data_IF_042215819056
#
_entry.id   IF_042215819056
#
_cell.length_a   1.000
_cell.length_b   1.000
_cell.length_c   1.000
_cell.angle_alpha   90.00
_cell.angle_beta   90.00
_cell.angle_gamma   90.00
#
_symmetry.space_group_name_H-M   'P 1'
#
loop_
_entity.id
_entity.type
_entity.pdbx_description
1 polymer ?
#
# COMPACT_ATOMS: atom_id res chain seq x y z
N UNK A 1 -31.52 29.89 11.56
CA UNK A 1 -30.56 31.37 12.22
C UNK A 1 -30.75 29.97 14.08
N UNK A 2 -29.93 29.27 14.30
CA UNK A 2 -29.71 28.47 15.69
C UNK A 2 -28.41 28.67 16.03
N UNK A 3 -28.48 30.28 16.59
CA UNK A 3 -27.28 30.80 17.55
C UNK A 3 -26.69 29.44 18.55
N UNK A 4 -25.66 28.96 18.61
CA UNK A 4 -24.91 28.37 20.13
C UNK A 4 -26.01 29.02 21.19
N UNK A 5 -26.04 28.25 21.94
CA UNK A 5 -26.67 29.10 23.24
C UNK A 5 -25.54 29.73 24.07
N UNK A 6 -25.64 30.81 24.48
CA UNK A 6 -24.75 31.63 24.55
C UNK A 6 -23.83 31.28 26.23
N UNK A 7 -22.66 31.45 26.51
CA UNK A 7 -21.75 30.94 27.17
C UNK A 7 -22.67 30.70 28.77
N UNK A 8 -22.70 29.69 29.87
CA UNK A 8 -23.27 29.67 30.59
C UNK A 8 -22.08 31.07 31.75
N UNK A 9 -22.52 31.59 32.78
CA UNK A 9 -22.25 32.58 33.27
C UNK A 9 -21.20 32.28 34.19
N UNK A 10 -20.41 31.49 34.27
CA UNK A 10 -19.49 30.78 34.85
C UNK A 10 -18.66 30.06 34.50
N UNK A 11 -17.73 30.40 33.56
CA UNK A 11 -16.98 29.69 32.78
C UNK A 11 -15.61 29.63 33.64
N UNK A 12 -15.17 28.23 33.63
CA UNK A 12 -14.10 27.93 34.72
C UNK A 12 -12.88 28.10 33.93
N UNK A 13 -11.69 29.45 34.47
CA UNK A 13 -11.13 29.95 33.69
C UNK A 13 -9.79 28.13 33.49
N UNK A 14 -9.86 27.27 33.44
CA UNK A 14 -9.24 26.47 33.15
C UNK A 14 -9.52 25.78 31.73
N UNK A 15 -10.78 25.54 31.57
CA UNK A 15 -11.35 25.65 30.30
C UNK A 15 -11.46 26.27 29.03
N UNK A 16 -11.04 27.56 29.47
CA UNK A 16 -10.60 28.42 28.46
C UNK A 16 -8.79 27.94 27.68
N UNK A 17 -7.78 27.76 28.81
CA UNK A 17 -6.46 27.42 28.93
C UNK A 17 -6.85 26.07 28.10
N UNK A 18 -7.42 25.36 28.12
CA UNK A 18 -7.17 23.41 27.55
C UNK A 18 -7.97 23.74 25.89
N UNK A 19 -6.52 23.54 25.05
CA UNK A 19 -6.73 23.40 23.81
C UNK A 19 -5.92 22.38 23.16
N UNK A 20 -7.24 21.59 22.30
CA UNK A 20 -6.52 20.20 21.74
C UNK A 20 -5.88 20.81 20.53
N UNK A 21 -5.73 22.01 19.86
CA UNK A 21 -5.42 22.72 18.37
C UNK A 21 -3.87 22.67 18.09
N UNK A 22 -2.49 22.86 19.18
CA UNK A 22 -1.55 22.21 19.09
C UNK A 22 -0.87 20.98 18.60
N UNK A 23 -1.72 20.27 20.13
CA UNK A 23 -1.72 18.96 19.78
C UNK A 23 -1.86 18.63 18.63
N UNK A 24 -2.72 18.44 18.07
CA UNK A 24 -3.41 17.92 16.32
C UNK A 24 -2.72 18.87 15.63
N UNK A 25 -2.29 19.81 15.38
CA UNK A 25 -1.44 20.09 14.80
C UNK A 25 0.20 19.35 14.48
N UNK A 26 0.73 18.94 15.62
CA UNK A 26 1.68 18.62 16.04
C UNK A 26 1.70 17.04 15.61
N UNK A 27 0.76 16.53 15.73
CA UNK A 27 0.03 14.94 15.56
C UNK A 27 0.31 15.26 13.84
N UNK A 28 -0.75 15.79 13.25
CA UNK A 28 -0.98 15.75 11.84
C UNK A 28 0.62 15.96 11.25
N UNK A 29 1.29 17.15 11.81
CA UNK A 29 2.41 17.12 10.95
C UNK A 29 3.51 15.83 10.76
N UNK A 30 3.83 15.61 12.09
CA UNK A 30 4.31 14.12 12.05
C UNK A 30 4.40 12.71 11.67
N UNK A 31 2.55 12.40 11.56
CA UNK A 31 2.33 11.28 11.13
C UNK A 31 2.33 11.82 9.26
N UNK A 32 2.07 13.03 8.87
CA UNK A 32 1.75 13.31 7.10
C UNK A 32 3.51 13.17 6.94
N UNK A 33 4.50 13.39 7.59
CA UNK A 33 5.88 13.85 7.34
C UNK A 33 6.12 12.11 7.20
N UNK A 34 5.70 11.75 8.23
CA UNK A 34 6.16 10.16 8.47
C UNK A 34 5.38 9.17 7.24
N UNK A 35 4.30 9.20 6.45
CA UNK A 35 3.48 8.77 5.53
C UNK A 35 4.66 9.48 4.26
N UNK A 36 4.49 10.44 4.61
CA UNK A 36 5.36 11.10 2.92
C UNK A 36 7.07 10.58 2.88
N UNK A 37 7.62 10.30 3.94
CA UNK A 37 8.94 9.52 4.20
C UNK A 37 8.72 8.23 2.84
N UNK A 38 7.86 7.49 3.71
CA UNK A 38 7.62 5.66 3.85
C UNK A 38 7.27 6.13 2.20
N UNK A 39 5.90 6.60 1.43
CA UNK A 39 5.67 6.49 0.26
C UNK A 39 7.06 6.36 -0.74
N UNK A 40 7.71 7.68 -0.19
CA UNK A 40 9.33 8.31 -1.03
C UNK A 40 9.81 7.29 -1.11
N UNK A 41 10.05 6.41 0.12
CA UNK A 41 11.31 5.35 0.07
C UNK A 41 10.14 3.83 -0.70
N UNK A 42 9.28 3.40 -0.79
CA UNK A 42 8.60 2.52 -1.48
C UNK A 42 8.77 2.59 -2.88
N UNK A 43 9.05 4.56 -3.54
CA UNK A 43 9.05 4.45 -5.09
C UNK A 43 10.22 4.31 -5.38
N UNK A 44 11.18 4.69 -4.10
CA UNK A 44 12.65 4.22 -4.09
C UNK A 44 12.85 2.90 -4.54
N UNK A 45 12.36 2.22 -3.58
CA UNK A 45 12.25 0.93 -3.89
C UNK A 45 11.80 -0.12 -4.81
N UNK A 46 10.60 0.58 -5.25
CA UNK A 46 10.15 0.24 -7.19
C UNK A 46 10.84 0.42 -8.05
N UNK A 47 11.24 1.77 -8.00
CA UNK A 47 11.80 2.40 -8.98
C UNK A 47 13.73 1.86 -9.61
N UNK A 48 14.04 1.68 -8.54
CA UNK A 48 15.56 1.90 -8.30
C UNK A 48 16.20 0.87 -7.95
N UNK A 49 15.35 -0.28 -7.27
CA UNK A 49 15.86 -1.56 -6.64
C UNK A 49 15.27 -2.76 -7.23
N UNK A 50 13.90 -2.19 -7.40
CA UNK A 50 13.39 -3.45 -8.43
C UNK A 50 12.96 -3.24 -9.80
N UNK A 51 13.56 -2.35 -10.22
CA UNK A 51 12.83 -1.57 -11.34
C UNK A 51 11.64 -2.07 -12.67
N UNK A 52 10.64 -2.01 -11.49
CA UNK A 52 9.18 -2.36 -12.04
C UNK A 52 8.08 -1.49 -11.10
N UNK A 53 7.39 -1.07 -11.61
CA UNK A 53 6.27 0.03 -10.96
C UNK A 53 5.00 -0.95 -10.89
N UNK A 54 4.40 -1.21 -10.18
CA UNK A 54 3.38 -1.96 -10.46
C UNK A 54 1.58 -0.75 -10.47
N UNK A 55 0.27 -1.70 -10.71
CA UNK A 55 -0.24 -0.85 -10.51
C UNK A 55 -0.97 -0.57 -8.71
N UNK A 56 -0.57 -0.85 -7.99
CA UNK A 56 -0.64 -0.47 -6.49
C UNK A 56 0.12 0.47 -6.04
N UNK A 57 1.49 0.94 -7.04
CA UNK A 57 2.23 1.70 -7.15
C UNK A 57 1.31 3.24 -7.19
N UNK A 58 0.24 3.06 -8.16
CA UNK A 58 -0.29 4.45 -8.13
C UNK A 58 -1.62 4.56 -7.13
N UNK A 59 -1.76 3.42 -7.10
CA UNK A 59 -3.39 3.33 -6.31
C UNK A 59 -2.71 4.45 -4.81
N UNK A 60 -1.38 3.94 -3.85
CA UNK A 60 -0.98 4.23 -3.40
C UNK A 60 -0.25 5.76 -2.84
N UNK A 61 -0.41 6.57 -4.90
CA UNK A 61 0.31 7.70 -4.33
C UNK A 61 -0.93 8.80 -4.58
N UNK A 62 -2.22 7.75 -5.35
CA UNK A 62 -3.44 8.78 -5.15
C UNK A 62 -4.29 8.89 -3.53
N UNK A 63 -3.62 7.66 -3.37
CA UNK A 63 -4.11 7.96 -1.69
C UNK A 63 -3.13 9.24 -0.36
N UNK A 64 -2.46 8.84 -1.11
CA UNK A 64 -1.64 9.94 -0.76
C UNK A 64 -1.29 11.44 -0.90
N UNK A 65 -1.96 11.27 -2.69
CA UNK A 65 -2.50 12.84 -2.66
C UNK A 65 -3.87 13.28 -1.68
N UNK A 66 -4.64 12.42 -1.79
CA UNK A 66 -5.92 12.72 -0.83
C UNK A 66 -5.78 12.87 0.74
N UNK A 67 -4.57 12.18 1.19
CA UNK A 67 -4.38 12.42 2.51
C UNK A 67 -3.39 13.55 3.08
N UNK A 68 -2.88 13.82 1.95
CA UNK A 68 -2.06 15.30 2.09
C UNK A 68 -3.23 16.68 1.81
N UNK A 69 -4.52 15.97 0.95
CA UNK A 69 -5.55 17.36 0.85
C UNK A 69 -6.15 16.96 1.87
N UNK A 70 -6.66 15.94 3.20
CA UNK A 70 -6.75 15.77 4.29
C UNK A 70 -5.91 16.36 5.38
N UNK A 71 -4.83 16.31 5.15
CA UNK A 71 -3.85 17.57 6.20
C UNK A 71 -4.33 18.43 5.97
N UNK A 72 -4.21 18.95 4.69
CA UNK A 72 -4.38 20.53 4.47
C UNK A 72 -5.75 20.79 5.19
N UNK A 73 -6.36 20.35 4.67
CA UNK A 73 -8.05 20.77 5.51
C UNK A 73 -8.02 20.80 6.99
N UNK A 74 -7.42 19.69 7.96
CA UNK A 74 -7.34 19.92 9.14
C UNK A 74 -6.60 20.64 9.68
N UNK A 75 -5.00 21.33 8.98
CA UNK A 75 -4.64 22.62 9.35
C UNK A 75 -5.48 23.98 9.63
N UNK A 76 -6.39 23.70 8.54
CA UNK A 76 -6.84 24.90 8.10
C UNK A 76 -8.00 24.78 9.01
N UNK A 77 -8.53 23.65 9.49
CA UNK A 77 -9.68 23.36 10.45
C UNK A 77 -9.22 24.16 12.40
N UNK A 78 -7.79 23.35 12.18
CA UNK A 78 -6.90 23.64 13.98
C UNK A 78 -6.90 24.82 13.46
N UNK A 79 -6.22 25.96 12.97
CA UNK A 79 -5.62 27.01 12.78
C UNK A 79 -6.60 28.17 12.68
N UNK A 80 -7.69 28.18 11.74
CA UNK A 80 -8.33 28.93 11.48
C UNK A 80 -10.05 28.88 11.70
N UNK A 81 -10.46 27.49 12.30
CA UNK A 81 -11.41 27.02 12.17
C UNK A 81 -12.45 26.50 13.75
N UNK A 82 -11.07 26.80 14.63
CA UNK A 82 -11.82 27.01 16.26
C UNK A 82 -11.72 25.55 16.28
N UNK A 83 -11.47 24.53 15.47
CA UNK A 83 -11.53 23.13 15.88
C UNK A 83 -10.61 23.04 16.91
N UNK A 84 -10.97 22.37 18.53
CA UNK A 84 -9.82 22.05 19.60
C UNK A 84 -9.75 22.77 20.63
N UNK A 85 -10.82 24.02 20.68
CA UNK A 85 -11.17 24.92 21.69
C UNK A 85 -12.80 24.40 21.90
N UNK A 86 -12.70 24.65 23.33
CA UNK A 86 -14.66 24.32 24.01
C UNK A 86 -15.83 25.27 22.75
N UNK A 87 -16.46 25.25 22.95
CA UNK A 87 -17.88 25.23 21.60
C UNK A 87 -17.88 26.57 22.64
N UNK A 88 -17.82 26.93 23.42
CA UNK A 88 -17.55 28.54 24.43
C UNK A 88 -16.92 29.47 24.36
N UNK A 89 -15.80 29.09 23.54
CA UNK A 89 -14.73 30.32 22.89
C UNK A 89 -14.58 30.02 21.47
N UNK A 90 -15.56 29.68 20.80
CA UNK A 90 -15.33 29.39 19.32
C UNK A 90 -16.16 30.62 18.45
N UNK A 91 -15.83 31.53 19.07
CA UNK A 91 -16.07 33.03 18.42
C UNK A 91 -15.61 33.55 17.20
N UNK A 92 -16.27 33.38 16.62
CA UNK A 92 -16.49 34.61 15.26
C UNK A 92 -14.88 34.40 14.66
N UNK A 93 -14.48 34.12 14.25
CA UNK A 93 -13.62 33.71 12.90
C UNK A 93 -13.80 33.55 11.47
N UNK A 94 -14.84 32.45 11.43
CA UNK A 94 -15.43 32.23 10.28
C UNK A 94 -16.94 32.10 9.95
N UNK A 95 -17.78 32.09 9.20
CA UNK A 95 -18.79 31.98 9.12
C UNK A 95 -19.55 30.49 8.46
N UNK A 96 -20.09 30.15 9.72
CA UNK A 96 -21.13 28.74 9.97
C UNK A 96 -21.16 28.23 8.73
N UNK A 97 -21.37 28.95 7.62
CA UNK A 97 -21.25 28.29 6.23
C UNK A 97 -19.89 27.34 5.69
N UNK A 98 -18.95 28.01 5.88
CA UNK A 98 -17.80 28.01 5.81
C UNK A 98 -17.17 26.66 6.84
N UNK A 99 -17.58 26.57 7.46
CA UNK A 99 -17.09 25.48 9.01
C UNK A 99 -17.68 24.81 8.17
N UNK A 100 -19.41 24.44 7.88
CA UNK A 100 -19.71 23.17 7.52
C UNK A 100 -19.07 22.82 6.51
N UNK A 101 -18.51 23.39 5.01
CA UNK A 101 -18.24 23.16 3.91
C UNK A 101 -16.66 22.73 4.28
N UNK A 102 -16.29 23.12 5.05
CA UNK A 102 -14.73 22.53 5.61
C UNK A 102 -14.98 20.78 5.83
N UNK A 103 -15.55 20.90 7.30
CA UNK A 103 -16.63 19.39 8.08
C UNK A 103 -16.72 18.63 7.04
N UNK A 104 -17.51 18.65 5.64
CA UNK A 104 -18.04 18.12 4.57
C UNK A 104 -17.02 17.43 3.74
N UNK A 105 -15.76 18.25 3.36
CA UNK A 105 -14.64 18.38 2.63
C UNK A 105 -14.16 17.40 2.90
N UNK A 106 -13.60 17.63 4.54
CA UNK A 106 -13.00 16.58 5.23
C UNK A 106 -13.39 15.06 5.51
N UNK A 107 -14.64 14.97 5.54
CA UNK A 107 -15.22 13.84 5.29
C UNK A 107 -15.04 12.99 3.91
N UNK A 108 -15.18 14.10 3.10
CA UNK A 108 -15.58 13.26 1.51
C UNK A 108 -13.65 12.48 1.09
N UNK A 109 -12.90 13.62 1.65
CA UNK A 109 -11.16 13.12 1.23
C UNK A 109 -10.82 12.18 2.19
N UNK A 110 -11.60 12.46 3.38
CA UNK A 110 -10.92 10.85 4.47
C UNK A 110 -11.68 10.04 3.97
N UNK A 111 -12.84 9.62 3.16
CA UNK A 111 -13.06 8.66 3.12
C UNK A 111 -12.62 7.72 1.12
N UNK A 112 -12.34 9.00 0.60
CA UNK A 112 -11.92 8.79 -0.36
C UNK A 112 -10.28 8.42 -0.20
N UNK A 113 -9.28 8.74 0.93
CA UNK A 113 -8.06 8.25 1.11
C UNK A 113 -7.97 7.14 1.77
N UNK A 114 -9.33 6.29 2.03
CA UNK A 114 -9.83 5.10 3.10
C UNK A 114 -9.61 4.44 1.81
N UNK A 115 -10.72 4.35 1.32
CA UNK A 115 -10.83 3.51 -0.24
C UNK A 115 -9.77 3.36 -0.78
N UNK A 116 -8.52 4.38 -1.03
CA UNK A 116 -7.50 3.83 -1.88
C UNK A 116 -6.94 3.28 -1.39
N UNK A 117 -6.34 3.58 -0.64
CA UNK A 117 -5.24 2.84 0.47
C UNK A 117 -5.57 1.48 0.52
N UNK A 118 -7.00 1.26 1.06
CA UNK A 118 -7.49 0.02 0.55
C UNK A 118 -7.35 -0.91 -0.23
N UNK A 119 -7.53 -0.48 -1.55
CA UNK A 119 -7.38 -1.21 -3.12
C UNK A 119 -6.08 -1.44 -3.20
N UNK A 120 -4.85 0.16 -2.81
CA UNK A 120 -3.78 -0.36 -2.55
C UNK A 120 -3.42 -1.64 -2.05
N UNK A 121 -3.55 -1.88 -0.86
CA UNK A 121 -3.02 -3.44 0.09
C UNK A 121 -3.83 -4.65 -0.51
N UNK A 122 -4.93 -4.30 -1.51
CA UNK A 122 -5.93 -5.54 -1.81
C UNK A 122 -4.88 -6.17 -3.08
N UNK A 123 -4.43 -5.00 -3.82
CA UNK A 123 -3.87 -4.97 -4.97
C UNK A 123 -2.28 -5.31 -4.49
N UNK A 124 -1.56 -4.85 -3.46
CA UNK A 124 -0.44 -5.58 -3.22
C UNK A 124 -0.61 -7.08 -2.90
N UNK A 125 -1.60 -7.76 -1.80
CA UNK A 125 -1.64 -8.88 -1.54
C UNK A 125 -1.75 -9.62 -3.07
N UNK A 126 -2.63 -9.08 -4.01
CA UNK A 126 -2.57 -10.00 -5.17
C UNK A 126 -1.57 -10.23 -5.49
N UNK A 127 0.02 -9.76 -5.43
CA UNK A 127 0.90 -8.98 -6.17
C UNK A 127 2.00 -10.65 -5.34
N UNK A 128 1.82 -10.37 -3.45
CA UNK A 128 2.25 -11.34 -2.58
C UNK A 128 2.00 -12.21 -2.89
N UNK A 129 1.26 -12.76 -2.76
CA UNK A 129 0.52 -13.98 -2.72
C UNK A 129 -0.11 -14.70 -4.24
N UNK A 130 0.70 -15.41 -4.91
CA UNK A 130 0.25 -15.78 -6.26
C UNK A 130 -0.86 -17.23 -6.39
N UNK A 131 -1.26 -17.37 -4.64
CA UNK A 131 -2.23 -18.41 -5.30
C UNK A 131 -3.78 -17.61 -6.46
N UNK A 132 -4.10 -18.83 -6.96
CA UNK A 132 -6.08 -18.37 -7.82
C UNK A 132 -7.28 -17.56 -6.73
N UNK A 133 -6.95 -18.68 -5.54
CA UNK A 133 -8.56 -18.09 -4.97
C UNK A 133 -7.54 -16.59 -4.33
N UNK A 134 -6.80 -16.78 -3.78
CA UNK A 134 -6.15 -15.13 -2.92
C UNK A 134 -6.70 -14.28 -4.15
N UNK A 135 -6.31 -14.29 -5.71
CA UNK A 135 -6.54 -13.37 -6.40
C UNK A 135 -8.15 -12.76 -6.57
N UNK A 136 -8.64 -14.08 -6.87
CA UNK A 136 -10.37 -13.95 -6.22
C UNK A 136 -10.79 -12.90 -5.75
N UNK A 137 -10.13 -13.43 -4.41
CA UNK A 137 -10.47 -12.56 -2.91
C UNK A 137 -10.53 -11.37 -2.95
N UNK A 138 -8.96 -10.75 -3.56
CA UNK A 138 -8.68 -9.53 -3.46
C UNK A 138 -9.42 -8.63 -5.11
N UNK A 139 -9.99 -9.65 -6.19
CA UNK A 139 -10.70 -8.89 -7.23
C UNK A 139 -11.99 -8.72 -7.03
N UNK A 140 -12.90 -9.42 -6.28
CA UNK A 140 -14.05 -9.64 -5.57
C UNK A 140 -13.93 -8.15 -4.37
N UNK A 141 -13.01 -8.11 -3.67
CA UNK A 141 -12.62 -7.08 -2.43
C UNK A 141 -12.45 -6.06 -3.14
N UNK A 142 -11.83 -5.59 -4.18
CA UNK A 142 -11.31 -4.25 -4.65
C UNK A 142 -12.67 -3.94 -5.71
N UNK A 143 -13.48 -4.65 -6.23
CA UNK A 143 -14.68 -4.59 -6.78
C UNK A 143 -15.65 -3.66 -5.72
N UNK A 144 -16.01 -4.45 -4.47
CA UNK A 144 -16.88 -4.31 -3.62
C UNK A 144 -16.09 -3.02 -3.17
N UNK A 145 -14.91 -2.56 -2.48
CA UNK A 145 -14.02 -1.34 -2.41
C UNK A 145 -14.79 0.11 -2.78
N UNK A 146 -14.66 -0.17 -4.45
CA UNK A 146 -14.58 0.88 -5.36
C UNK A 146 -16.35 1.46 -5.50
N UNK A 147 -17.37 -0.11 -5.21
CA UNK A 147 -18.48 0.24 -5.37
C UNK A 147 -19.57 1.00 -4.34
N UNK A 148 -18.51 0.94 -2.97
CA UNK A 148 -18.78 1.14 -1.75
C UNK A 148 -18.36 2.78 -1.83
N UNK A 149 -17.24 2.61 -2.60
CA UNK A 149 -16.23 4.35 -2.40
C UNK A 149 -17.20 5.24 -3.36
N UNK A 150 -17.71 4.95 -4.07
CA UNK A 150 -18.49 5.47 -4.97
C UNK A 150 -19.83 5.77 -4.36
N UNK A 151 -20.31 4.93 -3.98
CA UNK A 151 -22.00 5.51 -2.94
C UNK A 151 -21.45 6.23 -2.16
N UNK A 152 -20.74 6.16 -1.23
CA UNK A 152 -19.98 6.88 -0.34
C UNK A 152 -19.96 8.15 -0.67
N UNK A 153 -19.48 8.31 -1.47
CA UNK A 153 -18.57 9.98 -2.19
C UNK A 153 -19.97 10.65 -3.00
N UNK A 154 -21.20 9.54 -3.58
CA UNK A 154 -22.06 10.46 -3.89
C UNK A 154 -22.94 10.86 -2.95
N UNK A 155 -22.98 10.12 -1.94
CA UNK A 155 -24.01 10.57 -0.68
C UNK A 155 -23.08 11.57 -0.01
N UNK A 156 -21.88 11.54 -0.01
CA UNK A 156 -21.18 12.98 0.98
C UNK A 156 -21.35 14.19 0.26
N UNK A 157 -20.99 13.86 -1.05
CA UNK A 157 -21.02 15.16 -2.00
C UNK A 157 -22.08 15.68 -2.41
N UNK A 158 -22.81 14.88 -3.34
CA UNK A 158 -24.26 14.75 -3.55
C UNK A 158 -25.64 15.23 -3.17
N UNK A 159 -25.80 14.07 -2.41
CA UNK A 159 -27.02 14.27 -1.19
C UNK A 159 -27.23 14.94 -0.77
N UNK A 160 -26.44 15.41 0.05
CA UNK A 160 -25.99 15.78 1.66
C UNK A 160 -25.36 17.00 1.50
N UNK A 161 -24.58 17.41 1.41
CA UNK A 161 -23.46 17.95 1.47
C UNK A 161 -24.44 19.31 0.42
N UNK A 162 -24.14 19.25 -0.68
CA UNK A 162 -24.42 20.49 -1.52
C UNK A 162 -26.08 20.76 -1.27
N UNK A 163 -26.61 19.61 -0.64
CA UNK A 163 -28.31 19.98 -0.40
C UNK A 163 -28.43 20.83 0.85
N UNK A 164 -27.59 20.70 1.85
CA UNK A 164 -27.83 21.54 2.69
C UNK A 164 -27.35 22.72 2.80
N UNK A 165 -25.83 22.80 1.79
CA UNK A 165 -25.74 24.19 1.22
C UNK A 165 -26.39 24.95 0.51
N UNK A 166 -26.99 24.30 -0.47
CA UNK A 166 -28.03 25.21 -1.09
C UNK A 166 -29.68 25.71 -0.52
N UNK A 167 -30.09 24.57 0.14
CA UNK A 167 -31.31 24.71 0.18
C UNK A 167 -31.28 24.25 2.12
N UNK A 168 -31.07 25.02 3.14
CA UNK A 168 -30.62 24.52 4.29
C UNK A 168 -32.28 24.41 5.28
N UNK A 169 -33.55 25.02 4.16
CA UNK A 169 -34.61 24.74 5.19
C UNK A 169 -35.97 23.44 4.47
N UNK A 170 -35.03 23.94 3.00
CA UNK A 170 -36.51 22.38 2.03
C UNK A 170 -35.92 20.92 1.89
N UNK A 171 -34.44 21.04 2.34
CA UNK A 171 -34.23 19.67 2.43
C UNK A 171 -34.33 18.64 3.27
N UNK A 172 -35.01 18.20 3.72
CA UNK A 172 -34.94 17.10 4.39
C UNK A 172 -33.53 15.73 4.35
N UNK A 173 -32.60 16.22 4.05
CA UNK A 173 -31.80 14.68 4.47
C UNK A 173 -32.22 13.76 5.51
N UNK A 174 -32.06 12.67 5.07
CA UNK A 174 -31.95 11.22 6.00
C UNK A 174 -31.20 11.76 7.45
N UNK A 175 -31.88 11.40 8.39
CA UNK A 175 -31.16 12.43 9.45
C UNK A 175 -29.42 11.76 9.71
N UNK A 176 -28.49 12.19 9.90
CA UNK A 176 -27.41 11.90 9.73
C UNK A 176 -26.87 11.21 10.73
N UNK A 177 -27.15 10.74 11.86
CA UNK A 177 -26.88 9.95 12.18
C UNK A 177 -26.77 8.13 11.99
N UNK A 178 -27.24 7.87 11.36
CA UNK A 178 -27.56 6.26 10.82
C UNK A 178 -26.66 6.50 9.36
N UNK A 179 -26.53 7.53 8.46
CA UNK A 179 -25.58 7.07 7.04
C UNK A 179 -23.60 7.22 7.89
N UNK A 180 -23.77 8.13 8.91
CA UNK A 180 -22.59 8.16 9.53
C UNK A 180 -22.26 6.76 10.13
N UNK A 181 -23.12 6.41 10.81
CA UNK A 181 -22.60 5.29 11.73
C UNK A 181 -22.90 4.15 11.36
N UNK A 182 -23.56 3.93 9.75
CA UNK A 182 -23.01 2.84 8.75
C UNK A 182 -21.88 2.74 8.05
N UNK A 183 -21.27 4.57 7.49
CA UNK A 183 -20.37 4.47 7.05
C UNK A 183 -19.38 4.37 7.95
N UNK A 184 -19.03 4.65 8.82
CA UNK A 184 -17.91 4.08 10.03
C UNK A 184 -18.07 2.26 10.70
N UNK A 185 -19.22 1.97 10.62
CA UNK A 185 -19.18 0.36 10.56
C UNK A 185 -18.97 -0.53 9.91
N UNK A 186 -18.84 0.27 8.41
CA UNK A 186 -18.45 -0.39 7.03
C UNK A 186 -16.71 -0.30 6.60
N UNK A 187 -16.02 0.86 7.18
CA UNK A 187 -15.05 0.78 7.47
C UNK A 187 -14.27 0.45 8.37
N UNK A 188 -15.05 0.01 9.66
CA UNK A 188 -14.19 -0.96 10.61
C UNK A 188 -14.36 -2.25 10.14
N UNK A 189 -15.24 -3.15 9.48
CA UNK A 189 -15.24 -4.61 8.86
C UNK A 189 -14.87 -4.45 7.92
N UNK A 190 -14.53 -3.52 6.93
CA UNK A 190 -13.57 -4.00 5.61
C UNK A 190 -12.20 -3.73 6.10
N UNK A 191 -11.84 -2.73 7.33
CA UNK A 191 -10.02 -2.72 7.86
C UNK A 191 -9.91 -4.21 8.33
N UNK A 192 -11.01 -5.10 9.06
CA UNK A 192 -10.82 -5.99 9.69
C UNK A 192 -10.95 -7.41 8.91
N UNK A 193 -11.79 -7.28 7.56
CA UNK A 193 -11.92 -8.15 6.50
C UNK A 193 -10.15 -8.25 5.42
N UNK A 194 -9.75 -6.90 5.68
CA UNK A 194 -8.43 -7.02 4.62
C UNK A 194 -7.27 -7.44 5.89
N UNK A 195 -7.46 -7.28 6.80
CA UNK A 195 -6.27 -7.81 8.39
C UNK A 195 -6.44 -9.34 7.85
N UNK A 196 -7.71 -10.29 7.91
CA UNK A 196 -7.65 -11.25 8.32
C UNK A 196 -7.32 -12.33 6.92
N UNK A 197 -7.10 -11.55 5.40
CA UNK A 197 -6.61 -11.96 4.19
C UNK A 197 -5.11 -12.59 4.68
N UNK A 198 -4.05 -11.80 4.75
CA UNK A 198 -3.11 -12.70 4.66
C UNK A 198 -2.70 -13.93 5.59
N UNK A 199 -3.73 -14.17 6.61
CA UNK A 199 -3.36 -15.05 8.09
C UNK A 199 -3.14 -16.29 7.77
N UNK A 200 -4.74 -16.38 6.85
CA UNK A 200 -4.35 -18.23 6.25
C UNK A 200 -3.46 -18.32 5.40
N UNK A 201 -2.80 -17.60 4.39
CA UNK A 201 -1.46 -17.95 3.61
C UNK A 201 -0.61 -18.24 4.36
N UNK A 202 -0.44 -17.13 5.24
CA UNK A 202 0.45 -17.02 6.56
C UNK A 202 1.14 -18.52 7.39
N UNK A 203 -0.02 -18.92 7.58
CA UNK A 203 -0.07 -20.00 8.83
C UNK A 203 0.23 -21.15 8.31
N UNK A 204 -0.07 -21.25 6.82
CA UNK A 204 -0.13 -22.68 5.50
C UNK A 204 1.15 -23.15 4.96
N UNK A 205 1.88 -21.61 4.36
CA UNK A 205 3.01 -21.43 3.94
C UNK A 205 4.32 -21.86 5.23
N UNK A 206 4.93 -23.31 4.88
CA UNK A 206 6.85 -23.40 5.88
C UNK A 206 7.71 -21.75 5.41
N UNK A 207 7.57 -20.84 5.65
CA UNK A 207 8.32 -19.81 5.17
C UNK A 207 9.49 -19.69 6.61
N UNK A 208 10.39 -19.47 5.70
CA UNK A 208 11.72 -18.61 6.62
C UNK A 208 11.08 -17.41 7.94
N UNK A 209 12.22 -17.84 8.79
CA UNK A 209 11.61 -16.91 9.92
C UNK A 209 11.44 -15.93 9.74
N UNK A 210 12.29 -15.01 9.40
CA UNK A 210 12.67 -13.77 8.97
C UNK A 210 11.16 -12.99 7.90
N UNK A 211 10.63 -13.79 6.94
CA UNK A 211 9.67 -13.49 6.07
C UNK A 211 8.43 -13.62 7.23
N UNK A 212 8.57 -14.60 8.05
CA UNK A 212 7.44 -14.39 8.99
C UNK A 212 7.26 -13.50 10.40
N UNK A 213 8.54 -12.80 10.61
CA UNK A 213 8.73 -11.88 11.06
C UNK A 213 8.24 -10.59 10.61
N UNK A 214 8.23 -10.49 9.38
CA UNK A 214 7.74 -9.47 8.40
C UNK A 214 6.37 -9.15 8.49
N UNK A 215 5.64 -10.23 7.96
CA UNK A 215 4.61 -10.73 8.01
C UNK A 215 3.86 -10.37 9.25
N UNK A 216 4.36 -10.46 10.24
CA UNK A 216 3.68 -10.15 11.74
C UNK A 216 3.79 -9.14 11.90
N UNK A 217 4.83 -8.43 11.79
CA UNK A 217 5.00 -6.71 11.69
C UNK A 217 3.55 -6.23 11.52
N UNK A 218 3.66 -6.34 9.41
CA UNK A 218 2.53 -5.72 9.15
C UNK A 218 0.89 -6.52 9.34
N UNK A 219 0.85 -7.39 9.74
CA UNK A 219 -0.62 -7.71 10.63
C UNK A 219 -0.61 -6.83 12.13
N UNK A 220 0.34 -6.69 12.99
CA UNK A 220 0.37 -5.63 14.08
C UNK A 220 0.24 -4.66 13.61
N UNK A 221 0.76 -4.14 12.94
CA UNK A 221 0.10 -2.56 12.18
C UNK A 221 -0.89 -2.31 12.11
N UNK A 222 -1.37 -3.59 11.07
CA UNK A 222 -2.74 -3.38 10.59
C UNK A 222 -3.75 -3.69 11.83
N UNK A 223 -3.61 -4.70 12.90
CA UNK A 223 -4.48 -4.30 13.60
C UNK A 223 -4.20 -3.12 15.42
N UNK A 224 -3.30 -2.38 15.07
CA UNK A 224 -2.78 -0.94 15.65
C UNK A 224 -4.26 0.42 14.64
N UNK A 225 -4.21 0.03 13.61
CA UNK A 225 -5.22 1.18 12.74
C UNK A 225 -6.80 0.29 12.57
N UNK A 226 -6.92 -1.13 12.81
CA UNK A 226 -8.23 -1.16 13.07
C UNK A 226 -9.32 -0.79 14.03
N UNK A 227 -7.98 -0.79 15.75
CA UNK A 227 -8.18 -0.31 17.25
C UNK A 227 -8.67 0.86 16.87
N UNK A 228 -7.92 2.44 16.16
CA UNK A 228 -7.83 3.17 16.01
C UNK A 228 -9.19 3.59 14.97
N UNK A 229 -9.61 2.43 14.15
CA UNK A 229 -10.70 2.97 13.24
C UNK A 229 -11.82 2.93 14.25
N UNK A 230 -11.79 1.59 15.36
CA UNK A 230 -13.19 1.17 16.49
C UNK A 230 -13.05 2.48 17.80
N UNK A 231 -12.01 3.42 18.04
CA UNK A 231 -12.26 4.47 18.74
C UNK A 231 -12.46 5.20 18.01
N UNK A 232 -12.53 5.59 17.22
CA UNK A 232 -13.20 6.01 15.95
C UNK A 232 -14.43 6.78 16.25
N UNK A 233 -14.89 5.30 15.94
CA UNK A 233 -16.47 4.91 15.35
C UNK A 233 -17.08 5.08 16.89
N UNK A 234 -16.28 4.74 17.67
CA UNK A 234 -16.72 4.85 19.53
C UNK A 234 -17.01 6.94 20.05
N UNK A 235 -16.24 7.45 18.96
CA UNK A 235 -16.39 9.07 19.38
C UNK A 235 -17.49 9.82 18.61
N UNK A 236 -17.42 9.02 17.82
CA UNK A 236 -18.48 9.21 16.45
C UNK A 236 -19.99 9.08 17.00
N UNK A 237 -20.17 7.75 17.67
CA UNK A 237 -21.26 7.44 18.23
C UNK A 237 -21.63 8.11 19.47
N UNK A 238 -20.61 8.77 20.47
CA UNK A 238 -21.05 9.58 21.71
C UNK A 238 -20.71 11.40 21.35
N UNK A 239 -20.30 11.58 19.85
CA UNK A 239 -21.22 13.31 19.47
C UNK A 239 -22.66 12.87 18.85
N UNK A 240 -22.95 11.72 18.83
CA UNK A 240 -24.66 11.94 18.27
C UNK A 240 -25.36 11.76 19.78
N UNK A 241 -24.88 11.44 20.62
CA UNK A 241 -25.52 11.35 21.65
C UNK A 241 -25.31 12.52 23.33
N UNK A 242 -24.47 13.41 22.63
CA UNK A 242 -23.92 14.08 24.22
C UNK A 242 -23.91 15.39 23.26
N UNK A 243 -24.40 16.65 23.28
CA UNK A 243 -24.18 17.65 22.47
C UNK A 243 -23.11 18.46 23.19
N UNK A 244 -22.79 18.75 24.47
CA UNK A 244 -22.42 19.18 25.58
C UNK A 244 -20.64 20.25 25.09
N UNK A 245 -20.19 19.24 23.77
CA UNK A 245 -19.04 19.94 24.21
C UNK A 245 -18.47 18.94 22.80
N UNK A 246 -19.51 19.33 21.47
CA UNK A 246 -18.95 18.73 20.36
C UNK A 246 -18.15 19.10 19.30
N UNK A 247 -17.14 20.51 19.47
CA UNK A 247 -16.31 20.75 19.29
C UNK A 247 -15.13 20.38 19.58
N UNK A 248 -14.78 19.82 20.83
CA UNK A 248 -13.50 19.06 21.82
C UNK A 248 -14.15 17.70 21.12
N UNK A 249 -14.70 17.02 21.28
CA UNK A 249 -15.06 15.56 20.57
C UNK A 249 -14.89 15.21 18.33
N UNK A 250 -15.06 16.58 18.38
CA UNK A 250 -14.77 17.18 16.66
C UNK A 250 -13.43 16.72 16.43
N UNK A 251 -12.45 17.12 17.32
CA UNK A 251 -10.83 17.87 17.37
C UNK A 251 -10.41 16.65 17.45
N UNK A 252 -10.86 15.42 18.61
CA UNK A 252 -10.11 14.05 18.70
C UNK A 252 -10.32 13.26 17.32
N UNK A 253 -11.66 12.96 17.03
CA UNK A 253 -11.49 12.41 15.84
C UNK A 253 -10.88 12.79 14.79
N UNK A 254 -10.92 14.36 14.65
CA UNK A 254 -9.82 14.94 13.29
C UNK A 254 -8.73 14.37 13.67
N UNK A 255 -7.69 14.38 14.67
CA UNK A 255 -7.01 13.80 15.15
C UNK A 255 -6.49 12.31 14.87
N UNK A 256 -7.64 11.33 15.16
CA UNK A 256 -7.22 9.92 14.87
C UNK A 256 -8.14 9.63 13.06
N UNK A 257 -8.65 10.59 12.57
CA UNK A 257 -8.47 10.34 11.50
C UNK A 257 -7.33 10.82 10.48
N UNK A 258 -6.86 11.47 11.36
CA UNK A 258 -4.87 11.50 9.99
C UNK A 258 -4.12 10.53 10.42
N UNK A 259 -4.73 10.16 12.48
CA UNK A 259 -3.67 8.85 12.41
C UNK A 259 -4.02 7.48 11.52
N UNK A 260 -5.21 7.25 11.43
CA UNK A 260 -5.59 6.07 10.77
C UNK A 260 -5.32 6.33 9.35
N UNK A 261 -5.71 7.19 8.74
CA UNK A 261 -5.03 7.55 7.39
C UNK A 261 -3.57 7.26 6.71
N UNK A 262 -3.49 7.86 7.66
CA UNK A 262 -1.81 8.36 7.16
C UNK A 262 -0.80 6.11 7.77
N UNK A 263 -1.03 5.79 9.46
CA UNK A 263 -0.81 4.89 9.81
C UNK A 263 -1.50 3.70 8.82
N UNK A 264 -2.32 3.80 7.89
CA UNK A 264 -2.67 2.67 7.04
C UNK A 264 -2.12 2.98 6.06
N UNK A 265 -1.54 3.96 4.96
CA UNK A 265 -0.75 4.43 4.24
C UNK A 265 0.45 3.48 4.32
N UNK A 266 1.29 4.06 5.79
CA UNK A 266 2.59 3.64 6.07
C UNK A 266 2.59 2.13 6.34
N UNK A 267 1.78 1.27 6.37
CA UNK A 267 1.12 -0.14 6.35
C UNK A 267 1.08 -0.56 4.95
N UNK A 268 0.50 -0.27 4.02
CA UNK A 268 0.54 -0.29 2.84
C UNK A 268 2.17 0.07 2.42
N UNK A 269 2.72 0.46 2.63
CA UNK A 269 4.19 0.81 2.13
C UNK A 269 4.76 -0.10 2.95
N UNK A 270 4.66 -0.83 4.14
CA UNK A 270 5.66 -1.90 5.03
C UNK A 270 6.16 -2.49 3.95
N UNK A 271 5.04 -3.75 3.27
CA UNK A 271 5.33 -5.09 2.26
C UNK A 271 6.79 -4.60 1.43
N UNK A 272 6.23 -3.24 0.69
CA UNK A 272 7.33 -3.03 0.07
C UNK A 272 9.13 -2.76 0.09
N UNK A 273 9.54 -2.58 1.37
CA UNK A 273 10.56 -2.36 1.79
C UNK A 273 11.41 -3.00 2.41
N UNK A 274 10.90 -4.18 2.32
CA UNK A 274 11.83 -5.75 2.65
C UNK A 274 13.26 -5.15 2.08
N UNK A 275 13.20 -5.20 0.77
CA UNK A 275 14.47 -5.57 0.29
C UNK A 275 15.64 -4.28 0.41
N UNK A 276 15.14 -3.58 0.39
CA UNK A 276 15.58 -2.16 1.33
C UNK A 276 16.20 -2.41 2.35
N UNK A 277 15.78 -2.76 3.47
CA UNK A 277 16.45 -3.06 4.72
C UNK A 277 16.91 -4.38 4.58
N UNK A 278 17.00 -5.60 3.61
CA UNK A 278 18.08 -5.89 3.91
C UNK A 278 19.40 -6.10 3.30
N UNK A 279 19.02 -4.50 2.59
CA UNK A 279 20.67 -3.37 2.09
C UNK A 279 21.06 -2.71 2.79
N UNK A 280 20.13 -2.32 3.62
CA UNK A 280 21.11 -1.08 4.54
C UNK A 280 21.20 -1.38 5.62
N UNK A 281 21.13 -2.71 6.18
CA UNK A 281 21.00 -3.28 7.42
C UNK A 281 20.91 -4.98 7.56
N UNK A 282 21.80 -5.17 6.69
CA UNK A 282 21.86 -7.06 6.74
C UNK A 282 22.50 -7.35 7.84
N UNK A 283 22.58 -7.06 9.02
CA UNK A 283 22.58 -7.69 10.50
C UNK A 283 21.35 -7.51 11.15
N UNK A 284 20.42 -6.58 11.01
CA UNK A 284 18.96 -6.76 11.21
C UNK A 284 18.26 -7.92 10.75
N UNK A 285 18.65 -8.27 9.51
CA UNK A 285 17.78 -9.46 8.60
C UNK A 285 18.58 -10.84 8.49
N UNK A 286 19.55 -10.58 9.44
CA UNK A 286 20.02 -11.99 10.07
C UNK A 286 21.47 -12.60 8.20
N UNK A 287 22.55 -12.12 8.27
CA UNK A 287 22.99 -13.08 7.11
C UNK A 287 23.21 -14.54 7.52
N UNK A 288 22.10 -15.26 6.64
CA UNK A 288 22.05 -16.34 6.49
C UNK A 288 23.67 -16.95 5.59
N UNK A 289 24.68 -16.30 5.71
CA UNK A 289 26.12 -16.90 5.11
C UNK A 289 26.04 -18.26 6.36
N UNK A 290 25.83 -19.34 6.50
CA UNK A 290 26.41 -20.49 6.38
C UNK A 290 26.22 -21.18 5.61
N UNK A 291 27.20 -21.36 4.05
CA UNK A 291 27.33 -22.23 3.42
C UNK A 291 28.73 -21.90 2.53
N UNK A 292 29.77 -21.65 3.09
CA UNK A 292 30.96 -21.82 3.07
C UNK A 292 32.40 -22.15 3.86
N UNK A 293 32.75 -22.92 3.36
CA UNK A 293 34.09 -23.46 3.87
C UNK A 293 34.01 -25.18 4.67
N UNK A 294 33.42 -25.67 4.27
CA UNK A 294 33.66 -27.24 4.95
C UNK A 294 33.67 -28.37 3.71
N UNK A 295 35.01 -28.43 3.04
CA UNK A 295 35.23 -29.24 2.09
C UNK A 295 36.84 -29.17 1.93
N UNK A 296 37.10 -29.54 3.36
CA UNK A 296 38.73 -29.80 3.47
C UNK A 296 39.38 -30.85 2.87
N UNK A 297 40.17 -30.74 1.54
CA UNK A 297 41.06 -31.70 1.24
C UNK A 297 41.28 -32.76 2.06
N UNK A 298 40.75 -34.43 1.77
CA UNK A 298 41.22 -35.70 2.00
C UNK A 298 41.60 -36.31 1.30
N UNK A 299 42.34 -36.41 0.29
CA UNK A 299 42.80 -37.84 -0.11
C UNK A 299 43.52 -37.60 -1.46
N UNK A 300 44.84 -37.31 -0.23
CA UNK A 300 46.31 -37.84 -0.95
C UNK A 300 46.83 -39.13 -0.50
N UNK A 301 46.60 -40.50 -1.11
CA UNK A 301 47.02 -41.42 -0.51
C UNK A 301 48.03 -42.55 -1.81
N UNK A 302 48.96 -42.08 -2.01
CA UNK A 302 50.19 -42.76 -2.52
C UNK A 302 49.68 -44.20 -3.31
N UNK A 303 50.53 -43.96 -4.49
CA UNK A 303 51.53 -45.28 -5.00
C UNK A 303 50.99 -46.46 -4.74
N UNK A 304 50.87 -47.24 -6.00
CA UNK A 304 51.59 -48.56 -6.25
C UNK A 304 51.84 -48.50 -7.48
N UNK A 305 53.22 -49.04 -7.70
CA UNK A 305 53.59 -49.66 -9.11
C UNK A 305 53.27 -50.94 -8.74
N UNK A 306 52.69 -51.56 -10.03
CA UNK A 306 53.28 -53.29 -10.38
C UNK A 306 53.21 -53.10 -11.61
N UNK A 307 54.51 -53.09 -12.48
CA UNK A 307 54.64 -53.52 -13.68
C UNK A 307 54.32 -55.03 -14.02
N UNK A 308 54.05 -55.45 -15.51
CA UNK A 308 53.81 -56.00 -16.44
C UNK A 308 52.86 -56.81 -17.11
N UNK A 309 52.86 -56.67 -18.51
CA UNK A 309 52.56 -56.87 -19.44
C UNK A 309 51.28 -56.49 -20.64
N UNK A 310 51.25 -56.00 -22.07
CA UNK A 310 50.71 -55.80 -22.86
C UNK A 310 50.93 -57.31 -23.49
N UNK A 311 50.00 -57.56 -24.62
CA UNK A 311 48.57 -56.96 -25.26
C UNK A 311 47.30 -57.58 -25.39
N UNK A 312 46.51 -57.39 -25.51
CA UNK A 312 45.57 -57.37 -27.26
C UNK A 312 44.43 -56.13 -27.15
N UNK A 313 43.78 -55.72 -28.29
CA UNK A 313 42.60 -55.21 -28.93
C UNK A 313 41.38 -54.14 -28.18
N UNK A 314 41.34 -53.20 -28.68
CA UNK A 314 40.02 -52.41 -28.55
C UNK A 314 40.05 -51.18 -28.96
N UNK A 315 39.50 -51.18 -29.78
CA UNK A 315 39.08 -49.90 -30.12
C UNK A 315 38.41 -48.78 -29.59
N UNK A 316 37.98 -47.47 -29.18
CA UNK A 316 37.43 -46.65 -28.40
C UNK A 316 37.79 -45.31 -27.95
N UNK A 317 38.76 -44.55 -28.47
CA UNK A 317 38.76 -43.52 -27.95
C UNK A 317 37.69 -42.77 -27.58
N UNK A 318 36.93 -42.73 -26.34
CA UNK A 318 36.01 -41.56 -25.73
C UNK A 318 36.86 -39.81 -25.07
N UNK A 319 36.45 -39.38 -25.85
CA UNK A 319 37.08 -37.81 -25.48
C UNK A 319 36.10 -37.41 -24.58
N UNK A 320 36.87 -37.07 -23.25
CA UNK A 320 35.20 -36.19 -22.66
C UNK A 320 35.78 -35.08 -22.55
N UNK A 321 34.60 -34.09 -23.44
CA UNK A 321 35.12 -32.84 -23.52
C UNK A 321 34.34 -32.28 -22.00
N UNK A 322 35.20 -31.35 -21.56
CA UNK A 322 35.00 -30.79 -20.11
C UNK A 322 34.42 -29.24 -20.73
N UNK A 323 32.93 -29.50 -20.79
CA UNK A 323 32.48 -28.26 -21.14
C UNK A 323 31.94 -27.21 -19.93
N UNK A 324 33.26 -26.22 -20.15
CA UNK A 324 32.73 -25.32 -19.23
C UNK A 324 31.77 -24.14 -19.81
N UNK A 325 30.47 -24.24 -19.19
CA UNK A 325 29.42 -23.38 -19.45
C UNK A 325 30.13 -22.05 -18.76
N UNK A 326 31.22 -21.07 -19.04
CA UNK A 326 30.64 -19.84 -18.66
C UNK A 326 29.93 -19.09 -18.94
N UNK A 327 28.41 -18.65 -17.90
CA UNK A 327 27.64 -17.85 -18.40
C UNK A 327 28.09 -15.99 -18.26
N UNK A 328 28.49 -15.70 -19.56
CA UNK A 328 28.44 -14.17 -19.79
C UNK A 328 27.34 -14.01 -19.79
N UNK A 329 27.15 -12.45 -18.64
CA UNK A 329 25.90 -11.89 -18.84
C UNK A 329 26.10 -10.38 -20.22
N UNK A 330 24.68 -10.47 -20.59
CA UNK A 330 24.24 -10.23 -21.61
C UNK A 330 24.46 -8.63 -21.84
N UNK A 331 25.19 -7.57 -21.16
CA UNK A 331 25.42 -6.46 -21.40
C UNK A 331 26.79 -6.41 -21.86
N UNK A 332 27.87 -7.73 -22.71
CA UNK A 332 28.93 -7.30 -22.81
C UNK A 332 29.25 -7.13 -24.32
N UNK A 333 28.36 -7.75 -25.11
CA UNK A 333 28.22 -8.22 -26.59
C UNK A 333 27.72 -7.31 -27.52
N UNK A 334 27.23 -6.08 -26.69
CA UNK A 334 27.08 -4.63 -27.51
C UNK A 334 28.33 -4.25 -27.98
N UNK A 335 29.18 -4.38 -27.48
CA UNK A 335 30.40 -2.59 -27.61
C UNK A 335 31.41 -3.94 -27.92
N UNK A 336 31.40 -5.00 -28.71
CA UNK A 336 32.74 -5.31 -29.95
C UNK A 336 32.21 -5.51 -31.07
N UNK A 337 31.05 -4.59 -31.45
CA UNK A 337 30.35 -4.87 -32.80
C UNK A 337 31.00 -3.68 -33.00
N UNK A 338 31.49 -2.41 -32.65
CA UNK A 338 32.21 -1.29 -32.97
C UNK A 338 33.48 -1.40 -33.41
N UNK A 339 33.87 -2.10 -34.31
CA UNK A 339 35.21 -2.19 -34.95
C UNK A 339 35.39 -1.62 -36.60
N UNK A 340 35.76 -0.96 -37.29
CA UNK A 340 35.43 -0.12 -38.50
C UNK A 340 36.24 -0.70 -39.33
N UNK A 341 36.09 -1.43 -39.89
CA UNK A 341 36.75 -2.77 -41.13
C UNK A 341 36.22 -3.95 -41.61
N UNK A 342 35.19 -2.96 -42.20
CA UNK A 342 34.49 -4.47 -43.76
C UNK A 342 34.03 -3.32 -44.58
N UNK A 343 34.80 -2.94 -46.30
CA UNK A 343 34.68 -2.35 -47.19
C UNK A 343 33.81 -3.47 -48.00
N UNK A 344 32.30 -3.59 -47.68
CA UNK A 344 31.58 -3.96 -48.34
C UNK A 344 29.77 -3.82 -47.58
N UNK A 345 29.51 -2.80 -48.11
CA UNK A 345 28.07 -2.06 -48.47
C UNK A 345 26.89 -2.91 -49.45
N UNK A 346 26.16 -3.55 -49.35
CA UNK A 346 25.12 -3.45 -49.99
C UNK A 346 24.21 -3.27 -49.39
N UNK A 347 23.22 -2.46 -49.64
CA UNK A 347 22.07 -1.65 -49.64
C UNK A 347 21.33 -3.16 -50.16
N UNK A 348 20.19 -3.61 -49.39
CA UNK A 348 18.37 -3.70 -50.02
C UNK A 348 17.68 -3.78 -49.18
N UNK A 349 16.07 -2.84 -49.56
CA UNK A 349 15.09 -3.47 -49.26
C UNK A 349 14.11 -4.02 -48.38
N UNK A 350 13.67 -2.98 -47.32
CA UNK A 350 12.32 -2.24 -47.35
C UNK A 350 11.30 -3.57 -48.54
N UNK A 351 9.93 -4.15 -47.21
CA UNK A 351 8.69 -4.65 -47.82
C UNK A 351 7.84 -5.70 -47.43
N UNK A 352 6.87 -5.26 -46.64
CA UNK A 352 5.70 -5.83 -46.67
C UNK A 352 5.28 -7.47 -46.82
N UNK A 353 4.16 -7.71 -46.12
CA UNK A 353 3.16 -8.97 -46.50
C UNK A 353 3.65 -10.55 -46.60
N UNK A 354 2.15 -11.65 -46.11
CA UNK A 354 1.46 -11.16 -45.75
C UNK A 354 1.16 -12.36 -45.19
N UNK A 355 0.13 -12.95 -44.64
CA UNK A 355 -1.26 -13.51 -44.08
C UNK A 355 -1.14 -15.15 -43.93
N UNK A 356 -1.42 -15.90 -42.91
CA UNK A 356 -2.71 -16.93 -43.42
C UNK A 356 -3.05 -17.62 -44.76
N UNK A 357 -3.14 -19.15 -44.64
CA UNK A 357 -4.03 -20.04 -44.78
C UNK A 357 -3.60 -21.52 -44.47
N UNK A 358 -4.98 -21.86 -43.93
CA UNK A 358 -4.94 -23.73 -43.89
C UNK A 358 -4.85 -24.15 -45.19
N UNK A 359 -3.92 -25.47 -45.62
CA UNK A 359 -5.12 -26.38 -46.18
C UNK A 359 -3.92 -27.96 -45.88
N UNK A 360 -4.67 -28.65 -45.45
CA UNK A 360 -4.16 -30.08 -45.64
C UNK A 360 -3.62 -30.76 -46.73
N UNK A 361 -2.86 -31.72 -47.08
CA UNK A 361 -3.20 -33.31 -47.14
C UNK A 361 -2.37 -34.05 -47.27
N UNK A 362 -2.16 -35.33 -46.76
CA UNK A 362 -1.38 -36.68 -47.02
C UNK A 362 -0.46 -36.47 -47.58
N UNK A 363 0.50 -37.72 -47.22
CA UNK A 363 0.24 -38.92 -46.74
C UNK A 363 1.46 -39.90 -45.98
N UNK A 364 1.24 -40.97 -45.61
CA UNK A 364 2.49 -41.83 -46.31
C UNK A 364 2.02 -43.17 -45.27
N UNK A 365 2.67 -44.15 -46.25
CA UNK A 365 1.60 -45.87 -45.82
C UNK A 365 2.81 -46.34 -45.39
N UNK A 366 2.98 -47.37 -44.36
CA UNK A 366 3.06 -49.18 -44.30
C UNK A 366 4.63 -49.83 -44.88
N UNK A 367 4.94 -50.27 -43.88
CA UNK A 367 5.35 -51.73 -44.28
C UNK A 367 6.10 -52.44 -42.90
N UNK A 368 5.90 -52.96 -42.07
CA UNK A 368 5.20 -54.61 -42.03
C UNK A 368 5.18 -55.63 -40.96
#
# INVERSE_FOLDING_TARGET
MSGFPPPPPNLDPKLERESLAPAGLAVTIIFTVASCSTVALRLYTRKILLRHVTSDDYAILLAQIFGLGLTAINIVCFTVGGIGRHIQFVMDKLPMFLKKKLVYSAMAVYNATQIATKISLMLQYRHIFPSRTMRVICDCSVGFLIMWGIAQQIYTSFACGIAQLIYPKTVTCIRPDIPFLLNGAMNMVTDFAILMVPIKPVLQLQINTLRKAYLLIVLCLGLVVCVISAVRLAQQVHVDKNTTDGTWIMATTAMLSIVETNLGIMCACVPTLRPLVKRIAPVLVGSSNKDSSAYGNAYGQRTRLDDEQNPKSGLGSSIYIQKEVKFHSTTELRNLSSNPRDPYAIDDRSSDEISLEQTGVTATSSRA
#
